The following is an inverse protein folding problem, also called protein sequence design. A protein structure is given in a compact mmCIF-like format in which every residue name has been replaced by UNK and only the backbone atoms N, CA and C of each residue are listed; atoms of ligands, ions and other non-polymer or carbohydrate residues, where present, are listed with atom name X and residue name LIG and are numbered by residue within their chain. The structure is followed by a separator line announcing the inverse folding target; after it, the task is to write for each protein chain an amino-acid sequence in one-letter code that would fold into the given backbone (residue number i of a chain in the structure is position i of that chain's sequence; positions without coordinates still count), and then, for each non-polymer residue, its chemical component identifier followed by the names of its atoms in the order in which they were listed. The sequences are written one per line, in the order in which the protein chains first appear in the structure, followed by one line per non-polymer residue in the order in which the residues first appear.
data_IF_667378171141
#
_entry.id   IF_667378171141
#
_cell.length_a   1.000
_cell.length_b   1.000
_cell.length_c   1.000
_cell.angle_alpha   90.00
_cell.angle_beta   90.00
_cell.angle_gamma   90.00
#
_symmetry.space_group_name_H-M   'P 1'
#
loop_
_entity.id
_entity.type
_entity.pdbx_description
1 polymer ?
#
# COMPACT_ATOMS: atom_id res chain seq x y z
N UNK A 1 -2.93 -15.13 18.45
CA UNK A 1 -1.62 -14.02 18.14
C UNK A 1 -1.33 -14.06 16.24
N UNK A 2 -0.47 -15.50 16.24
CA UNK A 2 -0.35 -16.16 15.02
C UNK A 2 -1.60 -15.63 13.68
N UNK A 3 -2.80 -16.29 14.19
CA UNK A 3 -3.84 -16.07 13.58
C UNK A 3 -4.48 -14.66 12.88
N UNK A 4 -4.15 -13.39 13.26
CA UNK A 4 -4.11 -12.00 13.70
C UNK A 4 -2.60 -11.52 12.63
N UNK A 5 -1.82 -11.98 12.85
CA UNK A 5 -0.44 -11.43 11.95
C UNK A 5 -1.02 -12.24 10.53
N UNK A 6 -0.87 -13.75 10.23
CA UNK A 6 -1.45 -13.90 9.28
C UNK A 6 -2.62 -12.97 8.57
N UNK A 7 -3.51 -13.38 9.00
CA UNK A 7 -5.00 -12.55 8.26
C UNK A 7 -4.32 -10.80 8.13
N UNK A 8 -3.97 -9.85 8.58
CA UNK A 8 -3.45 -8.88 8.82
C UNK A 8 -1.93 -8.84 7.37
N UNK A 9 -1.69 -9.65 6.92
CA UNK A 9 -0.13 -10.13 5.58
C UNK A 9 -1.19 -10.22 4.71
N UNK A 10 -2.16 -10.94 4.35
CA UNK A 10 -3.48 -11.64 3.68
C UNK A 10 -3.36 -10.39 3.08
N UNK A 11 -4.31 -9.60 4.07
CA UNK A 11 -5.22 -8.08 3.84
C UNK A 11 -4.64 -7.29 3.15
N UNK A 12 -3.53 -7.22 3.64
CA UNK A 12 -2.62 -6.38 3.37
C UNK A 12 -1.87 -6.37 1.73
N UNK A 13 -1.70 -7.90 1.64
CA UNK A 13 -1.31 -8.36 -0.16
C UNK A 13 -2.29 -8.12 -1.03
N UNK A 14 -3.51 -8.93 -0.69
CA UNK A 14 -4.21 -8.99 -1.29
C UNK A 14 -4.92 -6.84 -1.69
N UNK A 15 -4.94 -6.46 -0.74
CA UNK A 15 -5.23 -4.78 -0.20
C UNK A 15 -4.42 -4.47 -1.65
N UNK A 16 -3.17 -4.47 -1.74
CA UNK A 16 -2.30 -4.01 -2.76
C UNK A 16 -2.48 -4.52 -4.23
N UNK A 17 -3.20 -5.81 -4.57
CA UNK A 17 -3.54 -6.69 -5.64
C UNK A 17 -4.86 -5.38 -6.45
N UNK A 18 -5.50 -5.64 -5.20
CA UNK A 18 -7.26 -5.07 -6.05
C UNK A 18 -6.96 -3.65 -5.46
N UNK A 19 -7.41 -2.86 -4.50
CA UNK A 19 -6.95 -1.35 -4.20
C UNK A 19 -5.91 -0.56 -4.56
N UNK A 20 -4.94 -0.93 -4.23
CA UNK A 20 -3.86 -0.18 -4.53
C UNK A 20 -4.03 0.04 -6.04
N UNK A 21 -3.78 -1.22 -6.48
CA UNK A 21 -3.43 -1.48 -8.27
C UNK A 21 -4.64 -1.14 -9.18
N UNK A 22 -6.00 -0.91 -8.79
CA UNK A 22 -7.23 -0.58 -9.28
C UNK A 22 -7.10 1.27 -9.39
N UNK A 23 -6.78 2.07 -7.79
CA UNK A 23 -6.45 3.26 -8.08
C UNK A 23 -5.96 3.66 -8.84
N UNK A 24 -4.18 3.34 -9.01
CA UNK A 24 -2.96 2.97 -10.09
C UNK A 24 -3.43 3.39 -10.97
N UNK A 25 -4.39 2.50 -11.71
CA UNK A 25 -5.19 1.93 -12.97
C UNK A 25 -5.85 3.12 -13.21
N UNK A 26 -6.70 4.03 -12.60
CA UNK A 26 -7.83 4.91 -12.53
C UNK A 26 -6.79 5.74 -13.05
N UNK A 27 -5.65 6.15 -11.95
CA UNK A 27 -4.90 7.36 -12.06
C UNK A 27 -3.48 7.48 -13.51
N UNK A 28 -3.38 6.18 -14.01
CA UNK A 28 -2.66 6.18 -14.89
C UNK A 28 -3.26 6.37 -16.33
N UNK A 29 -4.89 5.81 -16.39
CA UNK A 29 -5.97 6.33 -17.30
C UNK A 29 -6.22 7.73 -17.61
N UNK A 30 -5.92 8.12 -16.41
CA UNK A 30 -6.15 9.98 -16.61
C UNK A 30 -5.03 10.45 -16.71
N UNK A 31 -4.23 10.39 -16.57
CA UNK A 31 -2.83 10.65 -17.67
C UNK A 31 -1.84 10.97 -16.26
N UNK A 32 -2.14 10.58 -15.33
CA UNK A 32 -1.45 11.32 -13.61
C UNK A 32 -0.60 10.55 -13.37
N UNK A 33 -0.63 9.34 -13.31
CA UNK A 33 0.31 8.34 -12.99
C UNK A 33 1.18 7.64 -14.16
N UNK A 34 2.41 7.86 -14.63
CA UNK A 34 3.27 7.31 -15.44
C UNK A 34 3.28 5.91 -16.20
N UNK A 35 3.09 5.37 -14.85
CA UNK A 35 3.27 4.08 -14.67
C UNK A 35 2.07 3.07 -14.85
N UNK A 36 1.92 2.19 -15.45
CA UNK A 36 0.93 1.42 -15.61
C UNK A 36 0.59 0.51 -14.34
N UNK A 37 -0.64 0.14 -13.34
CA UNK A 37 -1.16 -1.00 -12.66
C UNK A 37 -0.46 -2.41 -13.07
N UNK A 38 -0.34 -3.24 -12.02
CA UNK A 38 -0.32 -4.48 -12.13
C UNK A 38 1.35 -4.47 -13.32
N UNK A 39 2.65 -3.94 -12.84
CA UNK A 39 3.70 -4.32 -13.26
C UNK A 39 4.31 -5.90 -13.57
N UNK A 40 3.92 -6.57 -14.46
CA UNK A 40 4.79 -8.07 -14.73
C UNK A 40 5.91 -8.21 -14.66
N UNK A 41 6.60 -6.81 -15.02
CA UNK A 41 8.35 -7.36 -15.32
C UNK A 41 8.82 -7.83 -14.00
N UNK A 42 9.95 -8.66 -14.20
CA UNK A 42 10.34 -9.23 -12.91
C UNK A 42 11.43 -8.57 -12.23
N UNK A 43 11.54 -8.57 -10.75
CA UNK A 43 12.79 -7.96 -10.09
C UNK A 43 13.64 -8.93 -9.44
N UNK A 44 14.38 -8.31 -9.71
CA UNK A 44 15.60 -9.18 -9.07
C UNK A 44 15.41 -8.85 -6.89
N UNK A 45 16.26 -9.93 -6.46
CA UNK A 45 16.31 -11.28 -6.49
C UNK A 45 16.05 -12.43 -7.20
N UNK A 46 14.51 -12.72 -6.79
CA UNK A 46 13.88 -13.77 -7.09
C UNK A 46 13.35 -13.69 -8.38
N UNK A 47 13.62 -12.90 -8.95
CA UNK A 47 12.85 -12.56 -10.88
C UNK A 47 11.11 -12.62 -10.43
N UNK A 48 10.47 -12.70 -9.71
CA UNK A 48 8.84 -12.56 -9.00
C UNK A 48 8.47 -11.48 -9.98
N UNK A 49 7.25 -11.31 -10.66
CA UNK A 49 6.44 -9.73 -10.93
C UNK A 49 6.82 -8.83 -10.19
N UNK A 50 6.76 -7.66 -10.33
CA UNK A 50 6.96 -6.67 -9.28
C UNK A 50 5.66 -6.32 -9.10
N UNK A 51 4.57 -6.49 -9.30
CA UNK A 51 3.32 -6.16 -8.60
C UNK A 51 3.31 -7.55 -7.51
N UNK A 52 3.85 -8.73 -7.43
CA UNK A 52 3.81 -9.24 -6.54
C UNK A 52 4.66 -8.88 -5.33
N UNK A 53 6.09 -8.69 -5.78
CA UNK A 53 6.63 -8.11 -4.79
C UNK A 53 6.29 -6.82 -3.81
N UNK A 54 5.66 -6.36 -4.34
CA UNK A 54 5.12 -4.88 -3.94
C UNK A 54 3.89 -5.04 -2.98
N UNK A 55 2.92 -6.30 -3.87
CA UNK A 55 2.09 -7.29 -2.46
C UNK A 55 2.81 -7.89 -1.61
N UNK A 56 3.78 -8.24 -1.20
CA UNK A 56 4.83 -9.11 -0.30
C UNK A 56 4.36 -8.24 0.97
N UNK A 57 5.38 -6.91 -0.35
CA UNK A 57 5.26 -5.70 0.75
C UNK A 57 4.37 -4.92 1.66
N UNK A 58 3.05 -4.90 0.95
CA UNK A 58 1.70 -4.50 1.26
C UNK A 58 1.08 -5.87 2.31
N UNK A 59 1.81 -6.57 2.43
CA UNK A 59 1.41 -7.57 3.43
C UNK A 59 2.05 -7.25 4.38
N UNK A 60 3.49 -6.88 4.71
CA UNK A 60 4.60 -6.07 5.41
C UNK A 60 3.72 -5.39 6.30
N UNK A 61 3.10 -4.17 5.86
CA UNK A 61 2.83 -3.02 6.31
C UNK A 61 1.40 -3.39 6.67
N UNK A 62 0.56 -4.74 6.45
CA UNK A 62 -0.41 -4.71 7.24
C UNK A 62 -0.84 -4.96 8.79
N UNK A 63 0.64 -6.10 8.31
CA UNK A 63 1.13 -6.24 9.80
C UNK A 63 1.92 -5.15 10.79
N UNK A 64 2.59 -4.41 10.41
CA UNK A 64 2.57 -3.28 10.98
C UNK A 64 1.50 -2.38 11.31
N UNK A 65 0.54 -2.27 11.10
CA UNK A 65 -0.67 -1.00 10.59
C UNK A 65 -1.93 -1.90 11.26
N UNK A 66 -1.89 -3.02 11.75
CA UNK A 66 -2.51 -4.53 12.55
C UNK A 66 -2.97 -3.84 13.66
N UNK A 67 -1.85 -3.62 14.42
CA UNK A 67 -1.54 -3.71 15.90
C UNK A 67 -1.66 -2.22 16.15
N UNK A 68 -1.38 -1.24 15.61
CA UNK A 68 -1.64 0.09 15.74
C UNK A 68 -2.99 0.57 15.72
N UNK A 69 -3.82 0.17 14.94
CA UNK A 69 -5.48 1.21 14.66
C UNK A 69 -6.21 0.05 15.26
N UNK A 70 -6.23 -1.21 15.40
CA UNK A 70 -7.30 -2.19 15.95
C UNK A 70 -7.53 -2.33 17.40
N UNK A 71 -6.89 -1.36 18.33
CA UNK A 71 -8.07 -0.94 19.37
C UNK A 71 -8.88 0.33 19.07
N UNK A 72 -9.08 0.81 17.98
CA UNK A 72 -9.85 1.90 17.19
C UNK A 72 -11.41 1.06 17.15
N UNK A 73 -12.32 2.18 16.98
CA UNK A 73 -13.42 1.65 17.06
C UNK A 73 -14.33 2.64 15.45
N UNK A 74 -15.41 1.94 14.88
CA UNK A 74 -16.06 2.95 14.16
C UNK A 74 -15.38 3.91 13.02
N UNK A 75 -15.73 5.07 12.73
CA UNK A 75 -14.59 6.01 11.66
C UNK A 75 -13.69 6.21 12.28
N UNK A 76 -13.36 6.55 13.75
CA UNK A 76 -11.85 6.61 13.76
C UNK A 76 -10.72 5.16 13.23
N UNK A 77 -11.68 4.28 13.43
CA UNK A 77 -10.44 2.79 12.63
C UNK A 77 -10.15 2.90 11.26
N UNK A 78 -11.43 3.41 10.73
CA UNK A 78 -11.10 3.88 9.64
C UNK A 78 -10.13 4.59 8.63
N UNK A 79 -10.64 6.19 9.85
CA UNK A 79 -10.06 7.09 9.47
C UNK A 79 -8.68 6.78 9.53
N UNK A 80 -8.11 5.69 10.64
CA UNK A 80 -6.78 5.25 11.37
C UNK A 80 -5.57 4.69 9.90
N UNK A 81 -6.68 3.63 8.97
CA UNK A 81 -6.26 2.67 8.12
C UNK A 81 -5.72 3.77 7.05
N UNK A 82 -6.93 4.49 6.53
CA UNK A 82 -6.40 5.59 5.25
C UNK A 82 -5.31 6.61 6.12
N UNK A 83 -5.33 6.77 6.76
CA UNK A 83 -3.98 7.91 7.35
C UNK A 83 -2.91 7.13 7.45
N UNK A 84 -2.95 6.00 8.07
CA UNK A 84 -1.73 4.98 8.00
C UNK A 84 -1.38 4.72 6.87
N UNK A 85 -2.30 4.18 5.75
CA UNK A 85 -1.57 4.19 4.54
C UNK A 85 -1.46 5.01 3.69
N UNK A 86 -2.07 6.14 4.07
CA UNK A 86 -1.14 7.85 3.10
C UNK A 86 0.14 8.10 3.51
N UNK A 87 0.31 7.85 5.14
CA UNK A 87 1.44 8.29 5.45
C UNK A 87 3.08 7.27 5.49
N UNK A 88 2.73 6.72 6.22
CA UNK A 88 3.88 5.67 6.49
C UNK A 88 4.54 4.77 5.10
N UNK A 89 3.74 4.00 4.24
CA UNK A 89 4.21 3.38 2.74
C UNK A 89 4.74 4.33 2.09
N UNK A 90 3.95 5.56 2.06
CA UNK A 90 4.63 6.92 1.38
C UNK A 90 5.90 7.44 1.77
N UNK A 91 6.44 7.72 2.49
CA UNK A 91 7.59 8.22 3.28
C UNK A 91 9.02 7.14 3.08
N UNK A 92 8.08 6.09 3.26
CA UNK A 92 9.34 4.87 3.09
C UNK A 92 9.93 4.87 1.65
N UNK A 93 8.46 4.78 0.79
CA UNK A 93 8.77 4.89 -0.38
C UNK A 93 9.37 6.11 -1.08
N UNK A 94 9.25 7.66 -0.54
CA UNK A 94 10.05 8.47 -1.24
C UNK A 94 11.05 8.57 -0.49
N UNK A 95 11.91 8.64 0.83
CA UNK A 95 13.13 8.38 1.49
C UNK A 95 13.99 7.35 1.15
N UNK A 96 13.37 6.30 1.34
CA UNK A 96 14.07 4.55 1.68
C UNK A 96 14.46 4.07 -0.14
N UNK A 97 13.03 3.58 -0.27
CA UNK A 97 12.59 2.59 -1.28
C UNK A 97 13.35 3.42 -3.11
N UNK A 98 12.91 5.07 -3.19
CA UNK A 98 13.24 5.77 -4.02
C UNK A 98 14.92 5.93 -4.59
N UNK A 99 15.66 6.38 -3.28
CA UNK A 99 17.32 6.28 -3.15
C UNK A 99 17.39 4.76 -3.75
N UNK A 100 17.14 4.27 -2.77
CA UNK A 100 17.92 2.87 -3.15
C UNK A 100 17.72 2.13 -4.58
N UNK A 101 16.69 2.32 -5.54
CA UNK A 101 16.35 2.17 -6.67
C UNK A 101 16.52 3.35 -7.83
N UNK A 102 17.71 4.38 -7.14
CA UNK A 102 18.52 5.76 -8.05
C UNK A 102 17.52 6.21 -8.65
N UNK A 103 16.17 6.38 -7.96
CA UNK A 103 15.19 7.53 -7.99
C UNK A 103 15.19 9.06 -7.69
N UNK A 104 14.38 10.13 -8.22
CA UNK A 104 14.29 10.92 -7.33
C UNK A 104 13.51 10.91 -6.18
N UNK A 105 14.17 11.24 -5.23
CA UNK A 105 13.67 11.49 -3.86
C UNK A 105 12.08 12.61 -3.63
N UNK A 106 10.60 11.59 -3.24
CA UNK A 106 9.31 12.65 -3.08
C UNK A 106 9.36 12.86 -4.93
N UNK A 107 9.64 11.95 -5.54
CA UNK A 107 9.28 12.45 -7.12
C UNK A 107 9.84 13.44 -7.73
N UNK A 108 11.08 13.87 -7.27
CA UNK A 108 11.83 15.05 -7.40
C UNK A 108 10.94 16.61 -6.71
N UNK A 109 10.39 16.58 -5.75
CA UNK A 109 9.32 17.11 -5.50
C UNK A 109 8.85 17.89 -5.87
N UNK A 110 8.05 17.30 -7.20
CA UNK A 110 7.04 17.57 -8.06
C UNK A 110 5.30 17.64 -7.50
N UNK A 111 4.49 18.10 -7.33
CA UNK A 111 3.23 17.68 -6.55
C UNK A 111 2.79 16.65 -7.27
N UNK A 112 2.53 16.64 -8.35
CA UNK A 112 2.05 15.71 -9.39
C UNK A 112 2.26 14.42 -9.39
N UNK A 113 3.88 14.43 -8.99
CA UNK A 113 4.53 13.04 -8.66
C UNK A 113 4.01 12.70 -7.01
N UNK A 114 3.88 13.61 -5.97
CA UNK A 114 4.14 13.34 -4.69
C UNK A 114 3.00 12.73 -4.87
N UNK A 115 1.30 13.07 -5.34
CA UNK A 115 0.15 12.91 -4.78
C UNK A 115 -0.27 12.00 -5.10
N UNK A 116 0.66 11.03 -6.04
CA UNK A 116 0.49 9.74 -6.12
C UNK A 116 0.61 8.43 -5.51
N UNK A 117 1.59 8.70 -4.24
CA UNK A 117 1.75 7.88 -3.52
C UNK A 117 1.02 8.06 -2.26
N UNK A 118 0.76 9.09 -1.80
CA UNK A 118 -0.93 9.01 -0.71
C UNK A 118 -1.67 8.25 -0.76
N UNK A 119 -2.53 8.82 -2.44
CA UNK A 119 -4.02 8.30 -3.10
C UNK A 119 -3.53 6.97 -3.27
N UNK A 120 -2.71 6.26 -3.67
CA UNK A 120 -2.94 4.52 -3.82
C UNK A 120 -2.39 3.80 -2.60
N UNK A 121 -2.03 4.56 -1.76
CA UNK A 121 -1.27 3.83 -0.17
C UNK A 121 -2.84 4.29 0.86
N UNK A 122 -3.58 4.87 0.88
CA UNK A 122 -4.79 5.49 1.45
C UNK A 122 -5.43 4.87 0.67
N UNK A 123 -6.01 4.09 -0.28
CA UNK A 123 -6.99 3.08 -0.84
C UNK A 123 -6.21 2.02 -0.73
N UNK A 124 -5.42 1.51 -0.24
CA UNK A 124 -4.42 0.37 0.14
C UNK A 124 -5.14 -0.06 1.47
N UNK A 125 -4.82 1.35 2.47
CA UNK A 125 -5.27 1.22 4.12
C UNK A 125 -6.11 1.14 4.23
N UNK A 126 -7.65 1.26 3.62
CA UNK A 126 -8.84 1.53 4.02
C UNK A 126 -9.23 -0.37 3.06
N UNK A 127 -8.47 -0.94 2.41
CA UNK A 127 -8.54 -1.95 1.65
C UNK A 127 -7.94 -3.28 2.33
N UNK A 128 -7.61 -2.58 3.18
CA UNK A 128 -6.46 -3.95 4.29
C UNK A 128 -7.34 -4.11 5.18
N UNK A 129 -7.46 -2.72 5.73
CA UNK A 129 -8.63 -2.55 7.29
C UNK A 129 -10.01 -3.41 6.61
N UNK A 130 -10.62 -2.98 5.61
CA UNK A 130 -11.96 -3.76 5.29
C UNK A 130 -11.61 -5.37 5.28
N UNK A 131 -10.96 -6.06 4.56
CA UNK A 131 -10.47 -7.26 4.42
C UNK A 131 -10.07 -7.86 5.89
N UNK A 132 -9.33 -6.87 6.52
CA UNK A 132 -9.08 -8.00 8.18
C UNK A 132 -10.51 -8.01 8.72
N UNK A 133 -10.72 -6.83 8.61
CA UNK A 133 -12.62 -6.98 9.48
C UNK A 133 -13.95 -7.86 9.33
N UNK A 134 -13.57 -8.28 7.60
CA UNK A 134 -13.74 -9.70 7.41
C UNK A 134 -14.19 -10.98 7.84
N UNK A 135 -12.85 -10.71 8.31
CA UNK A 135 -12.31 -12.58 8.75
C UNK A 135 -11.57 -11.92 10.78
N UNK A 136 -11.59 -11.10 10.94
CA UNK A 136 -11.68 -10.87 12.25
C UNK A 136 -12.41 -9.56 12.83
N UNK A 137 -13.53 -10.20 13.03
CA UNK A 137 -14.76 -8.86 13.34
C UNK A 137 -14.51 -8.61 14.73
N UNK A 138 -14.81 -7.20 15.51
CA UNK A 138 -15.55 -6.77 16.47
C UNK A 138 -16.38 -6.05 16.20
#
# INVERSE_FOLDING_TARGET
MIKRVVIAFAAGFVSTLVFHQCVLALLHAFSIAPKPAWPMQAVPPFGIPAVISLAFWGGIWGVVMMPMIEGRRGASFWTAAILFGAIFPTLVAWFIVSPIKHQPIAGGWKPRAMMIGPIVNAAWGFGTALIYRVFIPR
#
